data_IF_081898596886
#
_entry.id   IF_081898596886
#
_cell.length_a   1.000
_cell.length_b   1.000
_cell.length_c   1.000
_cell.angle_alpha   90.00
_cell.angle_beta   90.00
_cell.angle_gamma   90.00
#
_symmetry.space_group_name_H-M   'P 1'
#
loop_
_entity.id
_entity.type
_entity.pdbx_description
1 polymer ?
#
# COMPACT_ATOMS: atom_id res chain seq x y z
N UNK A 1 15.33 21.26 20.61
CA UNK A 1 14.67 20.96 19.63
C UNK A 1 12.97 20.31 20.38
N UNK A 2 12.01 21.69 20.50
CA UNK A 2 11.13 21.37 21.06
C UNK A 2 9.50 21.69 19.87
N UNK A 3 8.68 20.88 20.29
CA UNK A 3 7.98 21.10 19.60
C UNK A 3 7.15 22.43 20.08
N UNK A 4 6.71 23.32 19.14
CA UNK A 4 5.91 24.69 19.52
C UNK A 4 4.47 24.92 19.06
N UNK A 5 4.09 23.96 17.37
CA UNK A 5 2.79 23.77 17.09
C UNK A 5 2.51 22.81 16.35
N UNK A 6 1.47 22.45 16.33
CA UNK A 6 0.95 21.24 15.38
C UNK A 6 -0.52 21.75 14.55
N UNK A 7 -0.05 21.45 12.43
CA UNK A 7 -1.18 21.95 11.98
C UNK A 7 -1.98 20.92 11.69
N UNK A 8 -3.11 20.66 11.81
CA UNK A 8 -4.06 19.25 11.35
C UNK A 8 -4.73 19.73 9.78
N UNK A 9 -4.15 19.30 8.59
CA UNK A 9 -4.89 20.11 7.75
C UNK A 9 -5.58 18.85 6.60
N UNK A 10 -7.10 18.81 6.70
CA UNK A 10 -7.88 17.87 6.06
C UNK A 10 -7.92 18.11 5.13
N UNK A 11 -7.11 17.72 3.54
CA UNK A 11 -7.49 17.38 2.16
C UNK A 11 -8.39 16.72 1.38
N UNK A 12 -9.40 17.34 0.13
CA UNK A 12 -9.85 15.65 -0.79
C UNK A 12 -9.22 15.90 -1.89
N UNK A 13 -8.28 14.79 -1.95
CA UNK A 13 -7.50 14.62 -3.01
C UNK A 13 -8.03 13.77 -4.37
N UNK A 14 -9.02 14.34 -5.39
CA UNK A 14 -9.56 13.44 -6.04
C UNK A 14 -9.01 11.91 -6.77
N UNK A 15 -9.49 10.80 -6.90
CA UNK A 15 -9.07 9.93 -8.11
C UNK A 15 -8.37 10.46 -9.41
N UNK A 16 -8.22 10.04 -10.31
CA UNK A 16 -8.42 11.08 -11.76
C UNK A 16 -9.69 9.84 -12.49
N UNK A 17 -9.91 10.49 -13.04
CA UNK A 17 -11.18 10.44 -13.58
C UNK A 17 -11.75 8.84 -14.08
N UNK A 18 -10.91 8.21 -14.64
CA UNK A 18 -11.08 6.81 -14.47
C UNK A 18 -11.06 5.94 -13.74
N UNK A 19 -9.93 5.93 -12.86
CA UNK A 19 -9.65 4.99 -11.33
C UNK A 19 -11.08 5.59 -10.78
N UNK A 20 -11.63 7.06 -10.76
CA UNK A 20 -12.74 6.96 -10.19
C UNK A 20 -13.74 6.52 -10.10
N UNK A 21 -13.87 6.32 -11.42
CA UNK A 21 -14.88 5.08 -11.92
C UNK A 21 -15.24 3.80 -10.97
N UNK A 22 -14.42 3.39 -10.51
CA UNK A 22 -14.47 2.23 -9.65
C UNK A 22 -13.78 2.37 -8.24
N UNK A 23 -13.35 3.38 -7.87
CA UNK A 23 -12.59 3.52 -6.23
C UNK A 23 -13.77 4.33 -5.70
N UNK A 24 -14.82 4.69 -6.04
CA UNK A 24 -15.85 5.74 -5.74
C UNK A 24 -16.71 4.77 -4.74
N UNK A 25 -17.17 3.56 -5.50
CA UNK A 25 -17.59 2.57 -4.40
C UNK A 25 -16.94 1.80 -3.43
N UNK A 26 -15.39 1.27 -3.74
CA UNK A 26 -14.95 0.52 -3.48
C UNK A 26 -14.63 1.34 -1.78
N UNK A 27 -13.13 2.53 -1.76
CA UNK A 27 -12.64 2.83 -1.11
C UNK A 27 -12.75 4.52 -1.46
N UNK A 28 -14.25 5.29 -1.39
CA UNK A 28 -14.39 6.67 -1.73
C UNK A 28 -13.56 7.86 -0.38
N UNK A 29 -13.11 7.05 0.77
CA UNK A 29 -12.41 7.64 1.70
C UNK A 29 -10.99 7.79 1.36
N UNK A 30 -10.65 7.23 0.60
CA UNK A 30 -9.11 7.04 0.83
C UNK A 30 -8.90 7.87 -0.09
N UNK A 31 -10.04 9.34 -0.78
CA UNK A 31 -9.54 10.53 -1.29
C UNK A 31 -9.02 11.65 -0.05
N UNK A 32 -9.70 11.62 1.29
CA UNK A 32 -9.07 11.80 2.24
C UNK A 32 -8.11 11.90 2.72
N UNK A 33 -7.20 13.24 3.02
CA UNK A 33 -5.98 13.13 3.44
C UNK A 33 -5.94 13.95 4.30
N UNK A 34 -5.26 13.37 5.59
CA UNK A 34 -4.98 14.69 6.59
C UNK A 34 -3.20 15.08 6.32
N UNK A 35 -3.16 15.85 6.36
CA UNK A 35 -1.53 16.41 6.61
C UNK A 35 -1.15 16.65 8.03
N UNK A 36 -0.30 16.43 8.40
CA UNK A 36 0.78 16.62 9.76
C UNK A 36 1.27 18.05 9.77
N UNK A 37 1.20 18.73 9.92
CA UNK A 37 2.61 20.03 9.79
C UNK A 37 3.32 20.37 11.32
N UNK A 38 3.56 19.88 11.68
CA UNK A 38 4.95 20.24 13.01
C UNK A 38 5.85 21.28 13.05
N UNK A 39 5.40 22.54 13.90
CA UNK A 39 6.94 23.18 13.64
C UNK A 39 7.73 23.18 15.16
N UNK A 40 8.72 23.33 15.01
CA UNK A 40 9.61 23.66 16.06
C UNK A 40 9.94 24.75 16.68
N UNK A 41 10.43 24.89 18.16
CA UNK A 41 10.80 26.10 18.42
C UNK A 41 11.97 26.81 17.72
N UNK A 42 12.75 26.52 16.92
CA UNK A 42 14.12 27.04 15.99
C UNK A 42 12.74 27.45 14.27
N UNK A 43 11.60 27.03 14.30
CA UNK A 43 11.59 27.30 12.95
C UNK A 43 11.25 26.41 12.38
N UNK A 44 11.94 25.39 12.36
CA UNK A 44 11.99 23.95 11.71
C UNK A 44 10.52 23.37 11.60
N UNK A 45 9.75 23.66 9.90
CA UNK A 45 8.95 22.30 9.78
C UNK A 45 8.96 21.26 9.13
N UNK A 46 8.43 20.19 10.08
CA UNK A 46 8.23 18.57 9.69
C UNK A 46 7.37 18.60 9.26
N UNK A 47 6.79 17.90 7.93
CA UNK A 47 5.75 17.27 7.53
C UNK A 47 5.38 15.83 6.99
N UNK A 48 3.84 15.39 7.25
CA UNK A 48 4.02 14.11 7.07
C UNK A 48 2.36 13.99 6.78
N UNK A 49 2.01 12.59 6.57
CA UNK A 49 0.70 12.53 5.87
C UNK A 49 0.11 11.39 6.61
N UNK A 50 -1.21 11.47 7.08
CA UNK A 50 -2.13 10.15 7.14
C UNK A 50 -3.45 10.27 6.10
N UNK A 51 -3.56 8.75 5.68
CA UNK A 51 -5.32 8.87 5.26
C UNK A 51 -6.04 8.30 6.82
N UNK A 52 -6.71 9.00 7.30
CA UNK A 52 -7.74 8.99 8.74
C UNK A 52 -8.25 7.71 8.30
N UNK A 53 -9.00 7.50 7.28
CA UNK A 53 -10.17 6.11 7.18
C UNK A 53 -9.31 4.83 6.64
N UNK A 54 -8.01 5.18 6.13
CA UNK A 54 -6.94 3.77 6.28
C UNK A 54 -5.72 3.96 6.72
N UNK A 55 -5.47 4.12 7.42
CA UNK A 55 -3.98 3.93 8.73
C UNK A 55 -4.09 3.22 9.74
N UNK A 56 -3.01 2.59 10.21
CA UNK A 56 -2.67 1.77 11.23
C UNK A 56 -2.60 2.20 12.52
N UNK A 57 -2.44 3.82 12.15
CA UNK A 57 -2.56 4.52 13.91
C UNK A 57 -3.36 5.82 13.32
N UNK A 58 -4.35 6.17 13.43
CA UNK A 58 -4.83 8.15 13.77
C UNK A 58 -4.00 8.77 14.19
N UNK A 59 -4.06 9.85 13.74
CA UNK A 59 -4.04 10.93 14.78
C UNK A 59 -4.96 11.39 16.13
N UNK A 60 -4.15 11.51 17.20
CA UNK A 60 -5.34 11.45 18.26
C UNK A 60 -6.23 12.62 18.55
N UNK A 61 -6.89 13.47 18.49
CA UNK A 61 -7.92 14.59 18.98
C UNK A 61 -6.82 15.09 20.00
N UNK A 62 -6.54 14.74 20.72
CA UNK A 62 -5.67 15.40 22.16
C UNK A 62 -4.18 15.62 21.47
N UNK A 63 -3.55 15.55 20.44
CA UNK A 63 -2.57 15.33 19.79
C UNK A 63 -1.54 16.40 20.24
N UNK A 64 -2.05 18.00 20.69
CA UNK A 64 -1.84 19.05 20.93
C UNK A 64 -0.88 19.24 21.92
N UNK A 65 -2.10 18.64 23.27
CA UNK A 65 -1.29 18.07 24.46
C UNK A 65 -0.15 17.19 24.85
N UNK A 66 -0.48 16.19 23.38
CA UNK A 66 0.71 15.51 23.65
C UNK A 66 2.26 15.45 23.35
N UNK A 67 1.84 16.61 22.72
CA UNK A 67 3.34 16.86 21.93
C UNK A 67 3.99 18.47 22.05
N UNK A 68 2.88 19.33 22.24
CA UNK A 68 3.36 20.95 22.27
C UNK A 68 4.14 20.85 23.55
N UNK A 69 5.99 21.40 23.59
CA UNK A 69 6.44 21.80 24.24
C UNK A 69 7.29 20.66 24.58
N UNK A 70 7.24 19.16 23.74
CA UNK A 70 7.98 18.52 24.35
C UNK A 70 9.38 18.26 23.36
N UNK A 71 10.24 17.43 23.96
CA UNK A 71 11.43 17.57 23.01
C UNK A 71 11.22 16.00 21.99
N UNK A 72 11.26 16.76 20.61
CA UNK A 72 11.67 15.94 19.65
C UNK A 72 11.82 14.12 19.65
N UNK A 73 13.06 14.27 20.43
CA UNK A 73 13.75 12.90 20.70
C UNK A 73 12.88 11.78 21.72
N UNK A 74 12.38 12.86 22.75
CA UNK A 74 11.76 11.93 22.99
C UNK A 74 10.15 11.56 22.30
N UNK A 75 9.76 11.76 21.19
CA UNK A 75 8.26 11.74 20.42
C UNK A 75 8.88 10.88 19.27
N UNK A 76 9.46 11.01 19.37
CA UNK A 76 10.28 9.62 17.55
C UNK A 76 9.95 8.61 18.31
N UNK A 77 9.72 7.31 17.34
CA UNK A 77 8.85 5.66 17.73
C UNK A 77 7.81 5.94 18.56
N UNK A 78 7.01 6.84 19.06
CA UNK A 78 5.44 6.81 19.82
C UNK A 78 4.60 6.65 18.65
N UNK A 79 4.34 5.61 18.00
CA UNK A 79 3.97 4.85 17.49
C UNK A 79 1.80 5.32 17.85
N UNK A 80 1.44 5.52 18.72
CA UNK A 80 0.60 5.91 19.34
C UNK A 80 0.02 7.40 18.70
N UNK A 81 1.12 8.38 18.59
CA UNK A 81 0.57 9.39 18.10
C UNK A 81 0.37 9.58 16.74
N UNK A 82 0.00 8.71 16.09
CA UNK A 82 -0.41 8.53 14.55
C UNK A 82 0.78 8.69 13.27
N UNK A 83 0.47 7.61 12.55
CA UNK A 83 1.45 7.93 11.20
C UNK A 83 1.97 9.16 10.45
N UNK A 84 1.16 10.26 10.56
CA UNK A 84 1.30 11.46 9.64
C UNK A 84 2.20 11.98 10.70
N UNK A 85 1.97 12.01 12.37
CA UNK A 85 3.04 13.01 13.15
C UNK A 85 4.05 12.27 13.19
N UNK A 86 4.25 10.98 13.29
CA UNK A 86 5.64 10.29 13.21
C UNK A 86 6.45 10.77 11.90
N UNK A 87 6.05 10.55 11.12
CA UNK A 87 6.32 10.99 9.77
C UNK A 87 6.90 12.48 9.64
N UNK A 88 5.72 13.53 10.01
CA UNK A 88 6.20 14.90 10.65
C UNK A 88 7.61 15.08 11.73
N UNK A 89 7.60 14.27 12.60
CA UNK A 89 8.78 14.24 13.69
C UNK A 89 10.10 13.85 13.06
N UNK A 90 9.98 12.87 12.36
CA UNK A 90 10.98 12.36 11.46
C UNK A 90 11.04 13.26 10.60
N UNK A 91 11.02 13.95 9.82
CA UNK A 91 10.89 15.05 8.27
C UNK A 91 11.61 16.26 9.16
N UNK A 92 11.24 16.67 10.65
CA UNK A 92 11.47 17.41 11.23
C UNK A 92 12.69 17.52 12.09
N UNK A 93 13.24 16.45 12.29
CA UNK A 93 14.81 15.88 13.26
C UNK A 93 15.78 16.01 11.95
N UNK A 94 14.95 15.59 10.68
CA UNK A 94 16.12 15.43 9.67
C UNK A 94 16.59 16.41 9.17
N UNK A 95 15.11 17.47 9.12
CA UNK A 95 16.00 18.62 8.38
C UNK A 95 16.91 19.66 9.72
N UNK A 96 16.48 19.85 11.35
CA UNK A 96 17.68 19.96 12.06
C UNK A 96 19.32 19.46 11.88
N UNK A 97 19.45 17.93 11.62
CA UNK A 97 20.36 17.50 11.61
C UNK A 97 21.01 17.71 9.78
N UNK A 98 20.27 18.05 9.06
CA UNK A 98 20.91 18.42 7.60
C UNK A 98 20.96 16.95 7.06
N UNK A 99 20.35 15.73 7.53
CA UNK A 99 20.27 14.55 6.79
C UNK A 99 18.88 14.16 6.44
N UNK A 100 19.17 13.46 5.57
CA UNK A 100 17.61 12.55 4.98
C UNK A 100 17.10 11.34 6.24
N UNK A 101 15.85 11.81 6.06
CA UNK A 101 15.23 10.74 7.27
C UNK A 101 15.53 9.31 7.67
N UNK A 102 16.12 8.42 6.62
CA UNK A 102 16.32 7.44 6.55
C UNK A 102 17.57 6.95 7.35
N UNK A 103 18.77 8.04 7.13
CA UNK A 103 19.47 7.86 8.61
C UNK A 103 19.43 7.74 9.19
N UNK A 104 18.35 8.31 10.46
CA UNK A 104 17.11 8.15 11.66
C UNK A 104 17.05 6.46 12.03
N UNK A 105 16.83 5.96 10.49
CA UNK A 105 15.99 4.57 10.58
C UNK A 105 17.16 3.83 10.51
N UNK A 106 18.11 3.70 10.22
CA UNK A 106 19.83 3.09 10.07
C UNK A 106 20.41 2.93 8.47
N UNK A 107 21.10 2.40 8.02
CA UNK A 107 21.62 2.37 6.99
C UNK A 107 20.76 2.13 5.72
N UNK A 108 21.38 3.49 4.87
CA UNK A 108 21.22 2.92 2.99
C UNK A 108 21.23 1.76 2.38
N UNK A 109 20.56 0.69 2.20
CA UNK A 109 20.47 -0.30 1.27
C UNK A 109 20.57 -0.35 -0.24
N UNK A 110 19.84 0.58 -0.44
CA UNK A 110 19.80 0.98 -2.05
C UNK A 110 19.24 2.70 -2.31
N UNK A 111 19.63 2.46 -3.53
CA UNK A 111 19.07 4.57 -3.94
C UNK A 111 17.66 4.56 -4.74
N UNK A 112 17.07 3.07 -5.50
CA UNK A 112 16.34 2.83 -5.66
C UNK A 112 15.61 1.53 -5.49
N UNK A 113 14.17 1.89 -6.29
CA UNK A 113 13.17 0.56 -5.82
C UNK A 113 12.16 0.73 -7.01
N UNK A 114 11.90 -0.45 -7.36
CA UNK A 114 10.66 -0.81 -8.48
C UNK A 114 9.38 -0.16 -7.91
N UNK A 115 8.57 0.65 -8.13
CA UNK A 115 7.03 1.33 -7.66
C UNK A 115 6.22 -0.12 -8.73
N UNK A 116 5.39 -0.82 -8.14
CA UNK A 116 3.84 -1.47 -9.09
C UNK A 116 2.65 -0.54 -8.93
N UNK A 117 1.73 -0.31 -10.01
CA UNK A 117 0.86 0.14 -10.70
C UNK A 117 -0.54 -0.71 -9.51
N UNK A 118 -0.95 0.34 -8.82
CA UNK A 118 -1.87 -0.31 -7.85
C UNK A 118 -3.53 0.00 -8.55
N UNK A 119 -4.31 -1.44 -8.53
CA UNK A 119 -5.67 -1.36 -8.84
C UNK A 119 -6.69 -1.87 -8.13
N UNK A 120 -7.52 -1.79 -8.10
CA UNK A 120 -8.57 -2.58 -7.75
C UNK A 120 -9.43 -3.36 -8.74
N UNK A 121 -10.53 -4.11 -8.54
CA UNK A 121 -11.17 -4.69 -9.28
C UNK A 121 -11.90 -3.98 -10.06
N UNK A 122 -11.87 -4.57 -11.26
CA UNK A 122 -12.41 -3.92 -12.61
C UNK A 122 -12.73 -4.86 -13.88
N UNK A 123 -13.65 -4.88 -14.49
CA UNK A 123 -13.87 -5.40 -15.83
C UNK A 123 -12.30 -5.39 -16.60
N UNK A 124 -12.58 -6.47 -17.22
CA UNK A 124 -11.29 -6.98 -17.94
C UNK A 124 -11.01 -5.82 -19.21
N UNK A 125 -12.01 -4.98 -19.62
CA UNK A 125 -11.64 -3.93 -20.31
C UNK A 125 -11.06 -2.29 -19.75
N UNK A 126 -11.47 -2.01 -18.68
CA UNK A 126 -10.69 -1.56 -17.74
C UNK A 126 -9.98 -1.23 -17.06
N UNK A 127 -9.69 -2.83 -16.73
CA UNK A 127 -8.38 -2.82 -16.55
C UNK A 127 -7.46 -3.36 -17.63
N UNK A 128 -7.11 -3.76 -18.66
CA UNK A 128 -6.73 -3.48 -19.58
C UNK A 128 -5.99 -1.91 -19.87
N UNK A 129 -7.10 -1.38 -19.48
CA UNK A 129 -7.09 0.06 -19.92
C UNK A 129 -5.87 0.99 -18.68
N UNK A 130 -6.31 0.28 -17.32
CA UNK A 130 -5.81 0.71 -16.48
C UNK A 130 -3.64 0.26 -16.66
N UNK A 131 -3.86 -1.02 -17.19
CA UNK A 131 -2.50 -1.11 -17.40
C UNK A 131 -1.74 -0.64 -18.42
N UNK A 132 -2.45 -0.27 -19.14
CA UNK A 132 -2.14 0.70 -20.48
C UNK A 132 -1.30 1.76 -20.29
N UNK A 133 -2.62 2.45 -19.54
CA UNK A 133 -1.96 3.67 -18.48
C UNK A 133 -0.87 3.67 -17.95
N UNK A 134 -0.63 2.55 -16.56
CA UNK A 134 0.37 2.20 -16.52
C UNK A 134 1.70 2.45 -17.09
N UNK A 135 1.99 1.74 -17.84
CA UNK A 135 3.00 0.99 -19.04
C UNK A 135 3.54 2.65 -19.69
N UNK A 136 2.46 3.66 -19.86
CA UNK A 136 2.42 5.08 -20.47
C UNK A 136 3.00 5.61 -19.71
N UNK A 137 3.47 5.08 -18.27
CA UNK A 137 3.58 5.91 -16.99
C UNK A 137 5.18 5.69 -17.27
N UNK A 138 5.57 4.37 -17.63
CA UNK A 138 7.13 3.90 -17.26
C UNK A 138 6.57 2.77 -16.09
N UNK A 139 5.34 2.37 -15.92
CA UNK A 139 5.69 1.26 -14.97
C UNK A 139 5.95 0.17 -15.63
N UNK A 140 6.71 -0.98 -15.36
CA UNK A 140 6.74 -2.55 -15.26
C UNK A 140 6.05 -3.62 -14.87
N UNK A 141 5.44 -3.09 -13.61
CA UNK A 141 4.30 -4.50 -13.36
C UNK A 141 3.10 -3.41 -12.67
N UNK A 142 1.89 -4.39 -12.50
CA UNK A 142 0.68 -3.87 -11.74
C UNK A 142 -0.05 -5.24 -10.74
N UNK A 143 -0.36 -4.70 -9.48
CA UNK A 143 -1.09 -5.14 -8.70
C UNK A 143 -2.48 -4.84 -8.40
N UNK A 144 -2.98 -6.06 -9.07
CA UNK A 144 -4.34 -6.51 -9.20
C UNK A 144 -5.19 -6.15 -8.26
N UNK A 145 -6.34 -6.25 -7.71
CA UNK A 145 -7.52 -7.25 -6.83
C UNK A 145 -8.31 -7.95 -7.84
N UNK A 146 -7.55 -9.21 -7.49
CA UNK A 146 -8.20 -10.65 -8.54
C UNK A 146 -9.50 -11.23 -7.88
N UNK A 147 -10.84 -10.12 -7.86
CA UNK A 147 -12.28 -10.66 -7.22
C UNK A 147 -12.47 -12.00 -8.27
N UNK A 148 -13.11 -12.85 -7.08
CA UNK A 148 -13.91 -13.98 -8.10
C UNK A 148 -14.95 -14.08 -8.94
N UNK A 149 -15.48 -12.58 -8.97
CA UNK A 149 -16.81 -12.51 -9.49
C UNK A 149 -16.74 -11.68 -11.04
N UNK A 150 -15.04 -11.64 -10.75
CA UNK A 150 -14.66 -11.34 -12.54
C UNK A 150 -14.38 -12.44 -13.02
N UNK A 151 -14.10 -12.92 -14.57
CA UNK A 151 -13.44 -13.81 -15.28
C UNK A 151 -11.91 -13.42 -15.40
N UNK A 152 -11.16 -13.90 -14.70
CA UNK A 152 -9.65 -13.73 -14.64
C UNK A 152 -9.15 -13.78 -15.37
N UNK A 153 -9.25 -14.80 -16.58
CA UNK A 153 -8.81 -15.43 -17.67
C UNK A 153 -9.02 -14.69 -18.90
N UNK A 154 -10.12 -13.45 -18.95
CA UNK A 154 -11.03 -12.76 -19.83
C UNK A 154 -10.29 -11.60 -19.34
N UNK A 155 -9.67 -11.03 -18.22
CA UNK A 155 -9.32 -10.03 -17.88
C UNK A 155 -7.47 -10.45 -18.10
N UNK A 156 -6.80 -11.04 -17.86
CA UNK A 156 -5.74 -11.22 -17.89
C UNK A 156 -5.11 -11.32 -19.97
N UNK A 157 -6.22 -11.86 -20.62
CA UNK A 157 -5.99 -11.85 -21.49
C UNK A 157 -5.92 -10.26 -22.43
N UNK A 158 -7.16 -9.84 -21.69
CA UNK A 158 -7.27 -8.30 -22.50
C UNK A 158 -6.21 -7.24 -21.78
N UNK A 159 -5.24 -7.69 -20.94
CA UNK A 159 -4.56 -6.98 -20.13
C UNK A 159 -3.33 -7.18 -21.01
N UNK A 160 -2.78 -8.62 -21.09
CA UNK A 160 -2.15 -9.05 -22.45
C UNK A 160 -1.99 -8.04 -23.55
N UNK A 161 -2.92 -8.24 -24.40
CA UNK A 161 -3.11 -7.44 -25.76
C UNK A 161 -3.11 -6.14 -25.38
N UNK A 162 -3.00 -5.34 -24.40
CA UNK A 162 -2.81 -4.33 -23.98
C UNK A 162 -1.55 -3.46 -23.72
N UNK A 163 -0.60 -4.70 -22.93
CA UNK A 163 0.49 -4.27 -22.44
C UNK A 163 1.69 -4.73 -23.16
N UNK A 164 3.10 -4.17 -23.32
CA UNK A 164 4.16 -5.31 -23.31
C UNK A 164 4.02 -6.58 -22.77
N UNK A 165 4.75 -7.75 -23.72
CA UNK A 165 5.21 -9.08 -22.68
C UNK A 165 5.58 -9.05 -21.74
N UNK A 166 7.03 -7.80 -21.52
CA UNK A 166 7.71 -8.45 -20.37
C UNK A 166 7.00 -7.67 -18.89
N UNK A 167 5.55 -7.16 -19.20
CA UNK A 167 5.00 -6.26 -18.10
C UNK A 167 4.46 -7.68 -17.00
N UNK A 168 4.62 -7.14 -16.08
CA UNK A 168 3.92 -8.21 -14.77
C UNK A 168 2.89 -7.73 -14.02
N UNK A 169 2.11 -9.42 -13.65
CA UNK A 169 0.67 -9.04 -12.69
C UNK A 169 0.86 -9.87 -11.35
N UNK A 170 0.55 -8.92 -10.68
CA UNK A 170 0.49 -9.62 -9.33
C UNK A 170 -0.89 -9.34 -9.02
N UNK A 171 -1.33 -10.54 -8.56
CA UNK A 171 -2.62 -10.88 -8.22
C UNK A 171 -2.84 -11.08 -6.58
N UNK A 172 -3.66 -10.21 -6.06
CA UNK A 172 -4.12 -9.94 -4.99
C UNK A 172 -5.56 -10.78 -4.90
N UNK A 173 -6.02 -11.65 -4.30
CA UNK A 173 -7.18 -12.15 -4.04
C UNK A 173 -8.17 -11.66 -3.04
N UNK A 174 -7.50 -10.96 -1.86
CA UNK A 174 -7.67 -11.11 -0.54
C UNK A 174 -8.75 -12.14 0.13
N UNK A 175 -7.99 -13.73 -0.08
CA UNK A 175 -9.18 -14.54 0.25
C UNK A 175 -10.04 -15.04 -0.23
N UNK A 176 -10.39 -14.65 -1.30
CA UNK A 176 -11.57 -15.09 -1.98
C UNK A 176 -11.66 -16.20 -2.13
N UNK A 177 -10.61 -16.77 -2.88
CA UNK A 177 -10.65 -18.26 -3.17
C UNK A 177 -11.06 -19.42 -2.28
N UNK A 178 -11.71 -19.02 -1.50
CA UNK A 178 -11.92 -19.87 0.21
C UNK A 178 -10.90 -20.93 0.84
N UNK A 179 -10.46 -21.76 0.28
CA UNK A 179 -10.27 -22.71 0.46
C UNK A 179 -8.81 -23.37 -0.08
N UNK A 180 -7.78 -24.20 -0.05
CA UNK A 180 -6.74 -24.43 -0.47
C UNK A 180 -7.01 -25.85 -1.85
N UNK A 181 -8.49 -26.19 -1.93
CA UNK A 181 -8.75 -27.23 -2.83
C UNK A 181 -9.33 -26.14 -3.53
N UNK A 182 -10.22 -25.58 -3.61
CA UNK A 182 -10.22 -24.57 -5.02
C UNK A 182 -9.10 -23.42 -5.35
N UNK A 183 -8.35 -23.24 -4.46
CA UNK A 183 -6.96 -22.33 -4.95
C UNK A 183 -6.13 -22.54 -5.83
N UNK A 184 -6.10 -23.81 -5.42
CA UNK A 184 -5.04 -25.02 -6.14
C UNK A 184 -5.31 -25.09 -7.53
N UNK A 185 -6.66 -25.68 -7.89
CA UNK A 185 -7.20 -26.12 -9.16
C UNK A 185 -7.09 -24.81 -9.73
N UNK A 186 -7.83 -23.72 -9.32
CA UNK A 186 -7.33 -22.59 -10.13
C UNK A 186 -6.48 -21.86 -10.21
N UNK A 187 -5.51 -21.50 -9.43
CA UNK A 187 -4.14 -21.07 -9.43
C UNK A 187 -3.24 -21.49 -10.20
N UNK A 188 -3.59 -22.62 -10.90
CA UNK A 188 -3.00 -24.19 -11.56
C UNK A 188 -3.14 -23.34 -13.23
N UNK A 189 -4.81 -22.99 -13.14
CA UNK A 189 -5.22 -22.33 -14.55
C UNK A 189 -4.38 -21.47 -14.79
N UNK A 190 -3.86 -20.27 -13.79
CA UNK A 190 -3.00 -19.11 -14.42
C UNK A 190 -1.97 -19.26 -14.48
N UNK A 191 -1.24 -20.39 -14.71
CA UNK A 191 0.50 -20.50 -14.33
C UNK A 191 0.82 -20.72 -16.27
N UNK A 192 -0.48 -21.14 -17.06
CA UNK A 192 -0.10 -20.94 -18.71
C UNK A 192 -0.11 -19.34 -18.80
N UNK A 193 -0.11 -18.04 -18.08
CA UNK A 193 0.41 -16.80 -18.07
C UNK A 193 1.44 -16.41 -17.59
N UNK A 194 2.50 -16.30 -18.38
CA UNK A 194 3.83 -15.71 -18.16
C UNK A 194 3.97 -14.04 -17.69
N UNK A 195 3.02 -13.47 -17.69
CA UNK A 195 2.67 -12.27 -16.80
C UNK A 195 2.38 -12.18 -15.33
N UNK A 196 1.66 -13.17 -15.31
CA UNK A 196 1.59 -13.29 -13.35
C UNK A 196 2.83 -13.80 -12.80
N UNK A 197 3.18 -13.20 -12.26
CA UNK A 197 4.44 -13.15 -11.38
C UNK A 197 4.52 -13.53 -9.78
N UNK A 198 3.39 -13.16 -8.93
CA UNK A 198 2.96 -13.47 -8.08
C UNK A 198 1.26 -13.57 -7.34
N UNK A 199 0.98 -14.39 -6.31
CA UNK A 199 -0.14 -14.50 -6.29
C UNK A 199 -0.24 -13.73 -4.54
N UNK A 200 -1.13 -13.63 -4.14
CA UNK A 200 -1.46 -12.64 -2.62
C UNK A 200 -2.50 -12.98 -2.05
N UNK A 201 -2.49 -13.52 -1.27
CA UNK A 201 -3.75 -13.94 -0.25
C UNK A 201 -4.88 -14.40 -0.99
N UNK A 202 -4.50 -15.83 -1.56
CA UNK A 202 -5.04 -16.56 -2.30
C UNK A 202 -6.82 -16.79 -1.20
N UNK A 203 -6.41 -17.39 -0.27
CA UNK A 203 -7.64 -17.71 0.61
C UNK A 203 -7.01 -17.12 2.09
N UNK A 204 -7.99 -17.54 3.02
CA UNK A 204 -7.89 -16.73 4.15
C UNK A 204 -6.09 -16.81 5.14
N UNK A 205 -5.86 -15.99 5.44
CA UNK A 205 -4.34 -16.15 6.13
C UNK A 205 -4.61 -17.02 7.36
N UNK A 206 -5.00 -16.82 7.96
CA UNK A 206 -5.36 -17.64 9.16
C UNK A 206 -5.41 -19.48 9.16
N UNK A 207 -5.66 -19.53 7.97
CA UNK A 207 -5.64 -21.03 7.28
C UNK A 207 -4.10 -21.30 6.84
N UNK A 208 -3.15 -21.79 7.61
CA UNK A 208 -1.84 -22.20 7.29
C UNK A 208 -1.39 -23.12 6.91
N UNK A 209 -2.56 -24.44 7.43
CA UNK A 209 -1.94 -25.80 6.42
C UNK A 209 -2.74 -25.32 4.87
N UNK A 210 -3.92 -24.71 5.00
CA UNK A 210 -4.49 -25.01 3.57
C UNK A 210 -3.61 -23.31 2.37
N UNK A 211 -2.90 -22.62 3.05
CA UNK A 211 -1.44 -21.93 2.76
C UNK A 211 -0.19 -22.54 1.98
N UNK A 212 0.29 -23.54 3.21
CA UNK A 212 1.15 -24.22 3.14
C UNK A 212 0.73 -24.97 1.66
N UNK A 213 -0.64 -26.19 1.49
CA UNK A 213 -0.96 -26.32 0.54
C UNK A 213 -0.71 -25.79 -0.89
N UNK A 214 -1.18 -25.04 -0.60
CA UNK A 214 -0.92 -24.37 -2.31
C UNK A 214 0.71 -23.85 -2.40
N UNK A 215 1.15 -23.42 -1.37
CA UNK A 215 2.80 -22.94 -1.83
C UNK A 215 3.35 -24.72 -2.24
N UNK A 216 2.57 -25.34 -1.75
CA UNK A 216 3.41 -26.91 -2.30
C UNK A 216 3.12 -27.37 -3.91
N UNK A 217 2.03 -26.90 -4.40
CA UNK A 217 0.96 -26.81 -5.62
C UNK A 217 0.98 -26.32 -6.49
N UNK A 218 1.45 -24.94 -6.34
CA UNK A 218 1.26 -23.96 -7.41
C UNK A 218 2.66 -23.60 -7.47
N UNK A 219 3.47 -23.17 -8.89
CA UNK A 219 4.66 -22.92 -8.79
C UNK A 219 5.22 -21.20 -8.94
N UNK A 220 3.95 -20.31 -8.86
CA UNK A 220 4.29 -18.96 -8.71
C UNK A 220 4.20 -18.74 -7.66
N UNK A 221 4.90 -17.80 -6.85
CA UNK A 221 5.34 -17.07 -5.41
C UNK A 221 3.97 -16.75 -4.77
N UNK A 222 4.20 -17.00 -3.88
CA UNK A 222 3.06 -16.36 -2.82
C UNK A 222 3.27 -15.85 -1.77
N UNK A 223 2.58 -14.73 -1.68
CA UNK A 223 2.29 -13.77 -1.00
C UNK A 223 1.38 -13.27 0.24
N UNK A 224 1.71 -12.97 1.13
CA UNK A 224 0.56 -12.85 2.22
C UNK A 224 0.55 -11.18 2.75
N UNK A 225 -0.34 -10.52 2.87
CA UNK A 225 -0.62 -9.18 3.34
C UNK A 225 0.21 -9.00 4.68
N UNK A 226 0.81 -8.02 4.78
CA UNK A 226 1.68 -7.96 6.17
C UNK A 226 0.36 -7.66 7.48
N UNK A 227 1.10 -8.20 8.59
CA UNK A 227 0.45 -8.00 9.48
C UNK A 227 -0.77 -9.52 10.54
N UNK A 228 -0.97 -9.73 9.04
CA UNK A 228 -1.65 -10.98 9.45
C UNK A 228 -1.12 -12.31 8.96
N UNK A 229 -1.03 -13.61 9.83
CA UNK A 229 -0.61 -13.72 11.41
C UNK A 229 -0.03 -12.38 11.55
N UNK A 230 0.21 -11.91 12.56
CA UNK A 230 0.50 -10.69 13.52
C UNK A 230 2.11 -11.55 13.35
N UNK A 231 3.22 -10.20 13.31
CA UNK A 231 4.51 -10.26 12.80
C UNK A 231 4.90 -10.97 14.04
N UNK A 232 4.68 -10.41 15.35
CA UNK A 232 5.56 -10.41 16.35
C UNK A 232 4.80 -11.95 17.37
N UNK A 233 4.12 -12.87 16.46
CA UNK A 233 3.96 -14.75 16.58
C UNK A 233 5.37 -15.59 17.31
#
# INVERSE_FOLDING_TARGET
MQVQSVELIHLDVPFTDHTNQHMQYWLPHWRIVQLCKITLADGTIGWGETIPNYTWAKVPEDIEDRIVGRAVGDLLWQDALGAGVQQALFDAVGKVLGAPAYRLLGTKVRTWCPLSWWAMDMPAADWARQCADAVAQGYTTAKLKARTWYDLHACIQAIVEAVPPQFKLDLDFNGTLANAASAVEFLSTLEQYPQVAMIETPIPQSDVAGNAQIRNHIRRPLAMHYGSPPILT
#
